data_IF_796692299210
#
_entry.id   IF_796692299210
#
_cell.length_a   1.000
_cell.length_b   1.000
_cell.length_c   1.000
_cell.angle_alpha   90.00
_cell.angle_beta   90.00
_cell.angle_gamma   90.00
#
_symmetry.space_group_name_H-M   'P 1'
#
loop_
_entity.id
_entity.type
_entity.pdbx_description
1 polymer ?
#
# COMPACT_ATOMS: atom_id res chain seq x y z
N UNK A 1 22.23 -9.00 2.38
CA UNK A 1 21.77 -9.39 1.36
C UNK A 1 20.92 -8.29 0.47
N UNK A 2 20.73 -7.39 -0.59
CA UNK A 2 19.73 -6.70 -1.52
C UNK A 2 18.44 -7.16 -1.22
N UNK A 3 17.49 -7.18 -0.39
CA UNK A 3 16.29 -7.23 -0.39
C UNK A 3 15.79 -7.37 -2.07
N UNK A 4 15.60 -8.07 -2.60
CA UNK A 4 15.08 -8.20 -3.78
C UNK A 4 14.14 -7.67 -4.31
N UNK A 5 13.67 -6.52 -5.33
CA UNK A 5 13.00 -5.21 -5.47
C UNK A 5 11.54 -6.07 -5.83
N UNK A 6 10.58 -6.47 -5.59
CA UNK A 6 9.55 -6.51 -6.25
C UNK A 6 8.84 -5.56 -7.13
N UNK A 7 9.05 -6.11 -8.48
CA UNK A 7 8.75 -5.71 -9.50
C UNK A 7 7.46 -5.39 -9.60
N UNK A 8 6.82 -5.77 -8.30
CA UNK A 8 5.07 -5.06 -8.64
C UNK A 8 5.07 -3.35 -8.36
N UNK A 9 4.09 -2.92 -9.45
CA UNK A 9 4.14 -1.87 -9.63
C UNK A 9 2.10 -1.47 -9.65
N UNK A 10 1.69 -1.34 -8.38
CA UNK A 10 0.10 -1.48 -8.00
C UNK A 10 -0.36 -0.45 -8.75
N UNK A 11 -1.16 -0.29 -10.00
CA UNK A 11 -2.17 0.92 -10.57
C UNK A 11 -3.00 1.14 -9.56
N UNK A 12 -3.67 2.52 -10.02
CA UNK A 12 -4.69 3.38 -8.74
C UNK A 12 -5.76 2.67 -9.40
N UNK A 13 -6.72 2.43 -8.22
CA UNK A 13 -7.80 1.69 -7.54
C UNK A 13 -7.60 0.12 -7.06
N UNK A 14 -6.20 -0.24 -7.16
CA UNK A 14 -5.73 -1.48 -6.45
C UNK A 14 -5.81 -1.37 -5.01
N UNK A 15 -6.64 -2.22 -4.47
CA UNK A 15 -6.41 -2.29 -2.75
C UNK A 15 -5.30 -3.35 -2.75
N UNK A 16 -4.10 -2.96 -1.68
CA UNK A 16 -2.52 -3.13 -1.53
C UNK A 16 -2.94 -3.20 0.39
N UNK A 17 -1.97 -3.99 0.70
CA UNK A 17 -1.62 -4.23 2.04
C UNK A 17 -0.07 -3.62 2.58
N UNK A 18 -0.27 -2.20 3.20
CA UNK A 18 0.80 -1.50 3.35
C UNK A 18 1.20 -2.22 4.68
N UNK A 19 2.78 -2.04 4.68
CA UNK A 19 3.45 -2.59 5.86
C UNK A 19 4.20 -1.66 6.17
N UNK A 20 3.87 -0.75 6.82
CA UNK A 20 4.73 0.36 8.10
C UNK A 20 6.13 -0.56 8.54
N UNK A 21 6.78 0.86 9.21
CA UNK A 21 8.24 0.32 9.75
C UNK A 21 7.93 -0.52 11.41
N UNK A 22 6.49 -0.58 11.77
CA UNK A 22 6.66 -1.39 13.11
C UNK A 22 5.85 -2.62 12.61
N UNK A 23 6.11 -3.93 13.10
CA UNK A 23 4.93 -4.90 12.27
C UNK A 23 3.34 -5.15 13.35
N UNK A 24 3.36 -3.88 13.73
CA UNK A 24 1.81 -3.82 14.01
C UNK A 24 1.27 -2.86 13.25
N UNK A 25 1.86 -1.87 11.96
CA UNK A 25 1.47 -1.08 11.46
C UNK A 25 1.01 -1.34 10.03
N UNK A 26 0.66 -2.73 10.12
CA UNK A 26 -0.19 -3.47 8.64
C UNK A 26 -1.56 -2.73 8.50
N UNK A 27 -1.93 -2.39 7.52
CA UNK A 27 -3.59 -1.76 7.04
C UNK A 27 -3.43 -2.04 5.51
N UNK A 28 -4.83 -2.49 5.31
CA UNK A 28 -5.88 -2.22 3.74
C UNK A 28 -5.72 -0.86 3.72
N UNK A 29 -5.11 -0.71 2.20
CA UNK A 29 -4.94 0.83 1.49
C UNK A 29 -5.45 1.05 0.11
N UNK A 30 -6.14 1.90 -0.27
CA UNK A 30 -6.38 1.72 -1.91
C UNK A 30 -5.00 2.69 -2.73
N UNK A 31 -4.64 2.04 -3.69
CA UNK A 31 -3.70 3.07 -4.18
C UNK A 31 -4.59 4.37 -4.92
N UNK A 32 -4.34 5.81 -5.20
CA UNK A 32 -4.76 6.70 -5.74
C UNK A 32 -4.10 6.79 -6.76
N UNK A 33 -2.67 7.18 -6.76
CA UNK A 33 -1.71 7.61 -7.75
C UNK A 33 -0.40 7.01 -7.84
N UNK A 34 0.11 7.40 -8.78
CA UNK A 34 1.76 7.13 -8.76
C UNK A 34 2.54 8.46 -8.14
N UNK A 35 3.12 8.14 -7.50
CA UNK A 35 3.81 9.84 -7.06
C UNK A 35 5.28 9.55 -7.54
N UNK A 36 6.30 10.51 -6.90
CA UNK A 36 7.24 10.99 -7.73
C UNK A 36 8.24 9.80 -6.83
N UNK A 37 9.51 9.39 -7.35
CA UNK A 37 10.47 8.27 -6.81
C UNK A 37 9.97 7.14 -6.33
N UNK A 38 9.07 6.69 -7.28
CA UNK A 38 8.80 4.83 -6.91
C UNK A 38 8.19 5.17 -5.56
N UNK A 39 7.40 6.31 -4.97
CA UNK A 39 6.34 6.48 -4.14
C UNK A 39 4.82 6.30 -4.30
N UNK A 40 3.95 6.20 -4.08
CA UNK A 40 2.20 6.12 -4.12
C UNK A 40 1.66 6.54 -3.18
N UNK A 41 0.40 7.55 -3.91
CA UNK A 41 -0.15 8.10 -3.39
C UNK A 41 -1.59 6.96 -2.82
N UNK A 42 -1.61 6.63 -1.70
CA UNK A 42 -2.77 5.93 -1.01
C UNK A 42 -3.94 6.63 0.05
N UNK A 43 -4.76 5.79 0.34
CA UNK A 43 -6.24 6.04 1.35
C UNK A 43 -6.65 4.92 1.90
N UNK A 44 -6.59 5.27 3.31
CA UNK A 44 -6.78 4.82 4.17
C UNK A 44 -7.80 4.88 5.10
N UNK A 45 -8.40 4.43 6.03
CA UNK A 45 -8.79 4.94 7.06
C UNK A 45 -8.03 5.29 7.92
N UNK A 46 -8.50 6.25 8.49
CA UNK A 46 -7.93 6.99 9.58
C UNK A 46 -8.61 6.50 10.99
N UNK A 47 -8.08 7.00 11.98
CA UNK A 47 -8.46 7.04 13.77
C UNK A 47 -9.82 7.16 14.22
N UNK A 48 -10.61 8.00 13.28
CA UNK A 48 -11.94 9.00 13.51
C UNK A 48 -12.44 8.33 12.36
N UNK A 49 -12.39 6.96 11.62
CA UNK A 49 -13.02 6.43 10.70
C UNK A 49 -12.83 6.98 9.56
N UNK A 50 -12.33 7.91 8.79
CA UNK A 50 -12.68 8.84 8.06
C UNK A 50 -11.33 8.49 6.63
N UNK A 51 -12.07 8.41 5.77
CA UNK A 51 -10.69 8.29 5.12
C UNK A 51 -9.31 9.26 4.92
N UNK A 52 -7.99 9.43 4.80
CA UNK A 52 -6.93 9.61 4.85
C UNK A 52 -6.26 9.15 3.56
N UNK A 53 -5.54 10.70 2.89
CA UNK A 53 -4.19 10.44 2.19
C UNK A 53 -2.87 10.83 2.68
N UNK A 54 -1.64 9.51 2.60
CA UNK A 54 -0.75 9.60 2.48
C UNK A 54 0.20 9.29 1.19
N UNK A 55 1.72 9.47 1.50
CA UNK A 55 2.51 8.70 0.42
C UNK A 55 3.22 8.27 1.11
N UNK A 56 3.08 6.82 0.57
CA UNK A 56 4.38 5.87 0.92
C UNK A 56 5.34 5.05 -0.05
N UNK A 57 6.02 4.65 0.32
CA UNK A 57 7.12 3.95 -0.74
C UNK A 57 6.36 2.93 -1.35
N UNK A 58 6.61 2.62 -2.72
CA UNK A 58 5.95 1.30 -3.34
C UNK A 58 6.81 0.31 -2.70
N UNK A 59 7.42 -0.21 -2.12
CA UNK A 59 8.54 -1.16 -1.50
C UNK A 59 7.83 -1.96 0.17
N UNK A 60 6.95 -0.85 0.95
CA UNK A 60 6.01 -1.36 1.78
C UNK A 60 4.44 -1.61 1.47
N UNK A 61 4.06 -1.61 -0.04
CA UNK A 61 2.71 -1.99 -0.49
C UNK A 61 3.35 -3.67 -0.74
N UNK A 62 2.55 -4.52 -0.28
CA UNK A 62 1.79 -5.69 -1.01
C UNK A 62 0.88 -6.03 -1.57
N UNK A 63 1.16 -7.08 -2.29
CA UNK A 63 -0.53 -7.58 -3.06
C UNK A 63 -1.36 -8.20 -1.56
N UNK A 64 -2.81 -7.76 -1.77
CA UNK A 64 -3.64 -8.38 -1.05
C UNK A 64 -3.20 -9.92 -1.58
N UNK A 65 -3.34 -10.63 -0.35
CA UNK A 65 -3.69 -12.33 -0.59
C UNK A 65 -5.24 -12.49 -0.80
N UNK A 66 -4.45 -13.37 -2.08
CA UNK A 66 -6.02 -14.04 -3.04
C UNK A 66 -7.39 -14.31 -2.27
N UNK A 67 -8.41 -13.78 -2.48
CA UNK A 67 -9.75 -13.40 -2.15
C UNK A 67 -9.94 -15.16 -1.94
N UNK A 68 -10.96 -16.10 -1.13
CA UNK A 68 -11.63 -16.61 -1.44
C UNK A 68 -12.74 -17.04 -2.25
N UNK A 69 -13.55 -16.01 -2.72
CA UNK A 69 -14.63 -15.88 -3.34
C UNK A 69 -14.42 -15.24 -4.16
N UNK A 70 -13.50 -15.12 -4.98
CA UNK A 70 -12.77 -14.74 -6.63
C UNK A 70 -12.95 -15.63 -7.60
#
# INVERSE_FOLDING_TARGET
MPRAKSLWLPRAGTIATYVGKNRGNKRNVRVIAEAVAGRMVVEAIGRQGVPVRFTVKRENLKPMPPSLFD
#
